data_IF_291063171190
#
_entry.id   IF_291063171190
#
_cell.length_a   1.000
_cell.length_b   1.000
_cell.length_c   1.000
_cell.angle_alpha   90.00
_cell.angle_beta   90.00
_cell.angle_gamma   90.00
#
_symmetry.space_group_name_H-M   'P 1'
#
loop_
_entity.id
_entity.type
_entity.pdbx_description
1 polymer ?
#
# COMPACT_ATOMS: atom_id res chain seq x y z
N UNK A 1 14.37 2.05 -2.83
CA UNK A 1 15.03 2.70 -3.59
C UNK A 1 16.39 2.21 -3.71
N UNK A 2 17.63 1.80 -4.25
CA UNK A 2 18.35 1.20 -4.65
C UNK A 2 19.53 2.75 -4.45
N UNK A 3 20.72 2.75 -3.58
CA UNK A 3 21.60 3.64 -4.09
C UNK A 3 23.05 3.17 -3.72
N UNK A 4 24.19 4.61 -4.59
CA UNK A 4 25.51 3.85 -4.57
C UNK A 4 26.64 3.81 -3.46
N UNK A 5 27.05 3.27 -2.95
CA UNK A 5 27.33 3.21 -1.06
C UNK A 5 28.31 3.91 -1.18
N UNK A 6 29.46 4.34 -2.55
CA UNK A 6 30.23 5.37 -2.25
C UNK A 6 29.46 6.48 -1.88
N UNK A 7 28.67 6.87 -2.13
CA UNK A 7 27.99 8.39 -1.98
C UNK A 7 26.62 8.26 -0.83
N UNK A 8 26.72 7.65 -0.27
CA UNK A 8 25.56 7.19 0.73
C UNK A 8 26.24 5.90 1.70
N UNK A 9 26.51 5.91 2.32
CA UNK A 9 27.29 5.28 3.32
C UNK A 9 26.68 4.93 4.10
N UNK A 10 25.55 5.88 4.72
CA UNK A 10 25.11 5.73 5.87
C UNK A 10 23.52 4.22 5.86
N UNK A 11 23.49 4.33 4.49
CA UNK A 11 22.38 3.58 3.98
C UNK A 11 22.53 2.34 3.56
N UNK A 12 23.37 1.74 4.42
CA UNK A 12 24.15 0.29 4.16
C UNK A 12 22.85 -0.98 3.66
N UNK A 13 22.56 -1.59 2.97
CA UNK A 13 21.72 -2.58 2.21
C UNK A 13 22.82 -4.14 2.11
N UNK A 14 23.32 -3.74 1.02
CA UNK A 14 24.66 -4.88 0.95
C UNK A 14 25.77 -4.53 1.12
N UNK A 15 26.96 -5.48 0.94
CA UNK A 15 28.30 -5.00 0.64
C UNK A 15 28.74 -3.99 -0.25
N UNK A 16 27.92 -4.17 -1.34
CA UNK A 16 28.25 -2.88 -2.12
C UNK A 16 27.40 -2.15 -2.91
N UNK A 17 26.13 -2.71 -2.50
CA UNK A 17 24.68 -1.34 -2.20
C UNK A 17 24.13 -0.38 -1.24
N UNK A 18 23.99 0.75 -1.25
CA UNK A 18 22.93 1.13 -0.17
C UNK A 18 21.66 1.26 -0.59
N UNK A 19 21.00 1.26 0.68
CA UNK A 19 19.30 1.36 0.07
C UNK A 19 18.43 1.92 1.12
N UNK A 20 17.25 2.98 0.73
CA UNK A 20 16.59 3.32 1.55
C UNK A 20 15.06 2.63 1.19
N UNK A 21 14.59 2.63 1.94
CA UNK A 21 12.84 1.59 2.18
C UNK A 21 11.85 2.30 2.71
N UNK A 22 10.55 2.90 2.43
CA UNK A 22 9.56 3.32 2.55
C UNK A 22 8.56 3.00 3.30
N UNK A 23 8.32 2.35 4.13
CA UNK A 23 7.03 1.98 4.79
C UNK A 23 5.93 2.43 5.27
N UNK A 24 5.07 2.48 4.53
CA UNK A 24 3.59 2.91 4.44
C UNK A 24 2.67 2.27 4.75
N UNK A 25 1.71 2.61 5.86
CA UNK A 25 0.50 2.46 5.95
C UNK A 25 -0.47 3.18 5.07
N UNK A 26 -1.37 3.03 4.41
CA UNK A 26 -1.98 2.91 3.27
C UNK A 26 -3.76 2.69 3.57
N UNK A 27 -4.40 4.11 4.22
CA UNK A 27 -5.74 4.11 4.01
C UNK A 27 -6.64 3.15 3.28
N UNK A 28 -7.73 2.73 3.47
CA UNK A 28 -8.19 1.54 1.99
C UNK A 28 -9.31 2.79 1.44
N UNK A 29 -10.46 3.83 2.03
CA UNK A 29 -10.73 3.86 1.86
C UNK A 29 -10.54 5.92 0.43
N UNK A 30 -9.72 6.17 1.12
CA UNK A 30 -9.23 7.79 1.07
C UNK A 30 -7.67 7.18 0.31
N UNK A 31 -7.13 6.13 0.29
CA UNK A 31 -5.98 6.17 -0.33
C UNK A 31 -4.72 7.07 -0.14
N UNK A 32 -4.75 7.53 1.46
CA UNK A 32 -4.09 8.69 1.90
C UNK A 32 -2.84 7.49 2.99
N UNK A 33 -1.31 8.17 2.73
CA UNK A 33 -0.82 7.28 3.97
C UNK A 33 -1.30 8.25 5.31
N UNK A 34 -1.56 7.06 6.08
CA UNK A 34 -1.43 7.31 7.48
C UNK A 34 -0.42 7.94 8.32
N UNK A 35 0.56 6.76 7.65
CA UNK A 35 1.84 6.11 8.82
C UNK A 35 2.97 5.94 7.40
N UNK A 36 4.13 6.63 7.85
CA UNK A 36 5.33 6.50 6.54
C UNK A 36 6.60 6.45 8.02
N UNK A 37 7.29 5.07 7.88
CA UNK A 37 8.45 5.01 8.36
C UNK A 37 9.56 4.89 7.50
N UNK A 38 10.69 5.74 7.51
CA UNK A 38 11.78 6.16 6.45
C UNK A 38 12.91 5.24 6.86
N UNK A 39 13.28 4.06 6.03
CA UNK A 39 14.50 3.32 7.49
C UNK A 39 16.00 3.02 6.38
N UNK A 40 16.44 2.51 6.80
CA UNK A 40 17.88 1.89 5.75
C UNK A 40 17.75 0.09 5.05
N UNK A 41 17.89 -0.17 3.77
CA UNK A 41 17.61 -0.93 3.22
C UNK A 41 17.66 -2.25 4.10
N UNK A 42 18.39 -2.32 5.18
CA UNK A 42 18.24 -4.39 6.30
C UNK A 42 17.24 -3.80 6.90
N UNK A 43 16.37 -3.13 7.24
CA UNK A 43 15.47 -3.24 7.93
C UNK A 43 14.03 -4.18 7.39
N UNK A 44 13.61 -5.24 7.86
CA UNK A 44 12.96 -5.91 7.01
C UNK A 44 11.19 -5.31 6.86
N UNK A 45 10.83 -5.66 6.23
CA UNK A 45 9.21 -5.18 6.45
C UNK A 45 8.38 -5.78 7.24
N UNK A 46 8.81 -6.71 7.94
CA UNK A 46 7.72 -7.63 9.22
C UNK A 46 8.21 -6.68 10.04
N UNK A 47 9.91 -6.53 10.72
CA UNK A 47 10.11 -5.68 11.50
C UNK A 47 9.80 -3.77 11.56
N UNK A 48 9.48 -3.70 10.41
CA UNK A 48 9.33 -2.37 10.54
C UNK A 48 7.29 -2.06 10.64
N UNK A 49 6.46 -2.98 10.61
CA UNK A 49 5.40 -3.55 11.03
C UNK A 49 4.80 -3.60 12.12
N UNK A 50 6.06 -4.20 13.03
CA UNK A 50 5.73 -3.64 14.66
C UNK A 50 5.42 -2.41 14.86
N UNK A 51 6.03 -1.22 14.24
CA UNK A 51 6.13 0.25 14.95
C UNK A 51 4.82 0.98 14.18
N UNK A 52 4.09 -0.14 13.34
CA UNK A 52 2.45 1.08 12.79
C UNK A 52 1.45 1.03 13.27
N UNK A 53 1.21 2.00 13.64
CA UNK A 53 -0.37 2.59 14.11
C UNK A 53 -1.27 1.93 14.04
N UNK A 54 -1.66 0.33 13.66
CA UNK A 54 -3.02 0.20 13.60
C UNK A 54 -3.87 0.10 14.50
N UNK A 55 -5.25 0.43 14.64
CA UNK A 55 -5.96 0.67 15.30
C UNK A 55 -6.47 -0.85 15.35
N UNK A 56 -7.31 -1.09 16.62
CA UNK A 56 -7.75 -2.43 17.18
C UNK A 56 -9.11 -2.52 16.36
N UNK A 57 -9.74 -3.58 15.76
CA UNK A 57 -10.87 -3.86 15.12
C UNK A 57 -11.07 -3.23 13.95
N UNK A 58 -9.79 -2.88 13.40
CA UNK A 58 -9.09 -2.46 11.61
C UNK A 58 -8.81 -3.80 11.18
N UNK A 59 -8.63 -3.80 9.11
CA UNK A 59 -7.87 -4.96 8.99
C UNK A 59 -6.87 -4.97 8.13
N UNK A 60 -6.02 -5.36 8.15
CA UNK A 60 -4.46 -4.96 7.91
C UNK A 60 -4.70 -5.64 7.18
N UNK A 61 -4.19 -5.50 5.10
CA UNK A 61 -4.46 -6.32 4.11
C UNK A 61 -2.51 -5.94 3.69
N UNK A 62 -1.85 -7.10 3.74
CA UNK A 62 -0.35 -7.06 3.08
C UNK A 62 0.05 -8.25 2.74
N UNK A 63 0.95 -8.11 2.07
CA UNK A 63 1.65 -9.18 0.98
C UNK A 63 2.50 -10.40 1.48
N UNK A 64 2.68 -11.26 1.28
CA UNK A 64 3.44 -12.74 1.11
C UNK A 64 4.60 -12.32 2.50
N UNK A 65 5.66 -11.15 2.06
CA UNK A 65 6.60 -10.36 3.05
C UNK A 65 6.37 -10.41 4.33
N UNK A 66 5.02 -10.09 4.52
CA UNK A 66 4.16 -9.70 5.92
C UNK A 66 3.88 -10.87 6.66
N UNK A 67 3.38 -11.98 5.93
CA UNK A 67 3.27 -13.59 6.26
C UNK A 67 4.11 -14.35 7.48
N UNK A 68 4.57 -13.09 8.85
CA UNK A 68 5.12 -13.86 9.74
C UNK A 68 4.31 -14.31 10.80
N UNK A 69 4.46 -15.81 11.42
CA UNK A 69 3.18 -16.24 12.63
C UNK A 69 3.65 -15.29 14.19
N UNK A 70 4.79 -14.66 14.19
CA UNK A 70 4.74 -13.50 14.91
C UNK A 70 4.15 -12.28 14.66
N UNK A 71 4.46 -11.81 13.66
CA UNK A 71 3.72 -10.41 13.31
C UNK A 71 2.15 -10.61 13.41
N UNK A 72 1.84 -11.75 12.58
CA UNK A 72 0.54 -12.25 12.61
C UNK A 72 -0.23 -12.23 14.36
N UNK A 73 0.53 -12.64 15.12
CA UNK A 73 0.15 -12.75 16.72
C UNK A 73 0.01 -11.66 17.18
N UNK A 74 1.12 -10.69 17.14
CA UNK A 74 0.86 -9.35 16.94
C UNK A 74 -0.20 -8.23 16.79
N UNK A 75 -0.50 -8.51 15.74
CA UNK A 75 -1.83 -7.86 15.62
C UNK A 75 -2.90 -8.44 16.05
N UNK A 76 -3.31 -10.06 15.78
CA UNK A 76 -4.12 -10.18 17.13
C UNK A 76 -4.55 -10.02 18.05
N UNK A 77 -3.43 -10.69 18.94
CA UNK A 77 -3.35 -9.78 20.14
C UNK A 77 -3.82 -8.68 20.24
N UNK A 78 -3.15 -8.06 19.33
CA UNK A 78 -3.84 -6.37 19.58
C UNK A 78 -5.29 -5.93 18.79
N UNK A 79 -6.26 -7.21 18.60
CA UNK A 79 -7.44 -7.16 18.43
C UNK A 79 -7.55 -6.20 17.09
N UNK A 80 -6.60 -6.74 16.22
CA UNK A 80 -6.20 -5.93 14.49
C UNK A 80 -6.49 -7.63 13.70
N UNK A 81 -7.26 -7.27 12.65
CA UNK A 81 -7.76 -8.76 11.70
C UNK A 81 -6.60 -8.35 10.61
N UNK A 82 -6.22 -9.04 10.78
CA UNK A 82 -5.96 -9.23 9.08
C UNK A 82 -5.52 -9.96 7.71
N UNK A 83 -5.73 -10.20 6.40
CA UNK A 83 -5.60 -10.38 5.60
C UNK A 83 -4.08 -10.58 4.62
N UNK A 84 -3.55 -11.76 4.66
CA UNK A 84 -1.89 -11.79 3.86
C UNK A 84 -2.05 -12.97 3.33
N UNK A 85 -1.68 -12.45 2.25
CA UNK A 85 -0.95 -14.07 1.00
C UNK A 85 -0.21 -14.81 1.87
N UNK A 86 -0.80 -16.37 1.60
CA UNK A 86 0.05 -17.39 1.94
C UNK A 86 1.69 -17.60 1.49
N UNK A 87 2.35 -18.16 2.46
CA UNK A 87 3.55 -18.77 2.05
C UNK A 87 3.61 -20.31 1.13
N UNK A 88 4.35 -20.42 0.33
CA UNK A 88 3.95 -22.07 -0.32
C UNK A 88 4.41 -22.82 0.73
N UNK A 89 5.88 -22.93 1.24
CA UNK A 89 6.15 -23.60 2.15
C UNK A 89 5.16 -23.98 3.51
N UNK A 90 4.16 -22.86 3.56
CA UNK A 90 2.92 -22.87 5.15
C UNK A 90 2.94 -24.48 5.11
N UNK A 91 2.79 -25.31 6.30
CA UNK A 91 1.96 -26.45 6.99
C UNK A 91 0.81 -26.33 7.57
N UNK A 92 0.32 -26.75 7.21
CA UNK A 92 -1.38 -26.55 8.06
C UNK A 92 -1.89 -27.99 8.08
N UNK A 93 -3.19 -28.31 8.78
CA UNK A 93 -4.14 -28.87 8.74
C UNK A 93 -5.45 -28.20 8.67
N UNK A 94 -6.34 -28.39 7.79
CA UNK A 94 -7.36 -28.07 7.48
C UNK A 94 -8.44 -29.00 8.86
N UNK A 95 -9.00 -28.11 9.35
CA UNK A 95 -10.26 -28.98 10.62
C UNK A 95 -11.69 -28.63 10.71
N UNK A 96 -11.92 -27.61 9.73
CA UNK A 96 -13.15 -27.44 8.91
C UNK A 96 -13.32 -26.91 7.90
N UNK A 97 -14.43 -27.34 6.74
CA UNK A 97 -14.53 -26.56 5.90
C UNK A 97 -15.94 -25.83 5.78
N UNK A 98 -15.81 -24.39 5.16
CA UNK A 98 -16.69 -23.50 5.50
C UNK A 98 -17.23 -23.37 3.94
N UNK A 99 -18.93 -23.24 4.18
CA UNK A 99 -19.78 -23.23 3.21
C UNK A 99 -19.13 -21.96 1.81
N UNK A 100 -19.44 -22.04 0.90
CA UNK A 100 -19.46 -21.34 -0.16
C UNK A 100 -20.42 -20.93 -0.54
N UNK A 101 -21.07 -19.57 -0.35
CA UNK A 101 -22.39 -18.80 -1.21
C UNK A 101 -22.26 -18.96 -2.79
N UNK A 102 -23.25 -19.58 -2.85
CA UNK A 102 -23.86 -20.28 -4.59
C UNK A 102 -23.76 -19.01 -5.33
N UNK A 103 -24.01 -17.70 -4.91
CA UNK A 103 -24.20 -16.34 -5.93
C UNK A 103 -22.85 -15.53 -5.99
N UNK A 104 -22.00 -15.44 -4.85
CA UNK A 104 -20.63 -14.52 -4.23
C UNK A 104 -19.33 -15.35 -4.65
N UNK A 105 -19.43 -16.60 -4.89
CA UNK A 105 -18.38 -17.61 -4.81
C UNK A 105 -17.56 -17.37 -6.32
N UNK A 106 -17.86 -16.61 -7.57
CA UNK A 106 -17.26 -17.32 -8.69
C UNK A 106 -16.15 -16.94 -8.70
N UNK A 107 -15.19 -16.88 -8.02
CA UNK A 107 -13.55 -16.65 -7.91
C UNK A 107 -12.97 -17.55 -6.45
N UNK A 108 -14.03 -18.14 -5.65
CA UNK A 108 -13.59 -18.05 -4.53
C UNK A 108 -13.71 -19.82 -4.47
N UNK A 109 -12.23 -20.44 -4.25
CA UNK A 109 -12.46 -22.04 -4.67
C UNK A 109 -12.50 -23.22 -3.16
N UNK A 110 -12.37 -22.01 -2.21
CA UNK A 110 -11.71 -22.52 -0.66
C UNK A 110 -12.20 -21.30 0.26
N UNK A 111 -12.63 -22.28 1.56
CA UNK A 111 -12.83 -21.43 2.63
C UNK A 111 -12.65 -22.42 3.17
N UNK A 112 -11.69 -22.47 4.63
CA UNK A 112 -11.44 -23.36 5.36
C UNK A 112 -10.80 -22.86 6.89
N UNK A 113 -10.47 -23.49 7.58
CA UNK A 113 -10.37 -23.55 8.95
C UNK A 113 -9.10 -23.75 9.21
N UNK A 114 -7.93 -23.69 9.63
CA UNK A 114 -6.89 -24.47 9.51
C UNK A 114 -5.58 -24.10 11.14
N UNK A 115 -5.44 -25.19 10.74
CA UNK A 115 -4.19 -25.09 12.15
C UNK A 115 -2.86 -25.13 12.03
N UNK A 116 -1.74 -24.68 11.98
CA UNK A 116 -0.27 -24.49 11.63
C UNK A 116 -0.26 -26.08 12.17
N UNK A 117 0.73 -26.69 10.99
CA UNK A 117 1.31 -28.13 11.90
C UNK A 117 2.34 -28.21 12.13
N UNK A 118 3.67 -27.24 11.93
CA UNK A 118 4.86 -27.58 12.48
C UNK A 118 4.69 -27.01 14.28
N UNK A 119 5.55 -27.81 14.82
CA UNK A 119 5.23 -27.05 16.46
C UNK A 119 5.73 -25.88 16.86
N UNK A 120 7.04 -25.65 15.58
CA UNK A 120 7.54 -23.79 16.21
C UNK A 120 6.49 -22.83 15.32
N UNK A 121 5.52 -23.26 14.27
CA UNK A 121 4.89 -22.35 14.01
C UNK A 121 3.73 -22.17 15.08
N UNK A 122 3.18 -23.61 15.37
CA UNK A 122 2.02 -23.35 16.67
C UNK A 122 2.50 -22.88 17.75
N UNK A 123 3.62 -22.65 17.80
CA UNK A 123 4.13 -22.11 19.41
C UNK A 123 4.31 -20.26 18.76
N UNK A 124 4.66 -19.92 17.43
CA UNK A 124 4.32 -18.74 16.88
C UNK A 124 2.93 -18.14 17.00
N UNK A 125 2.19 -18.61 16.42
CA UNK A 125 0.63 -18.24 15.96
C UNK A 125 -0.36 -19.63 17.04
N UNK A 126 -0.17 -19.71 18.35
CA UNK A 126 -1.11 -20.97 18.38
C UNK A 126 -2.85 -21.28 17.87
N UNK A 127 -3.13 -19.94 17.09
CA UNK A 127 -4.80 -20.17 17.39
C UNK A 127 -5.33 -21.06 16.02
N UNK A 128 -6.63 -21.04 15.48
CA UNK A 128 -6.94 -21.37 14.23
C UNK A 128 -6.58 -20.16 13.04
N UNK A 129 -6.53 -20.18 11.93
CA UNK A 129 -6.32 -19.49 11.04
C UNK A 129 -7.57 -19.70 9.96
N UNK A 130 -7.96 -18.83 9.28
CA UNK A 130 -8.73 -19.45 8.15
C UNK A 130 -8.10 -19.11 7.04
N UNK A 131 -8.15 -20.01 6.38
CA UNK A 131 -7.43 -20.11 4.80
C UNK A 131 -8.60 -19.82 3.22
N UNK A 132 -8.42 -18.93 2.03
CA UNK A 132 -9.51 -18.77 1.51
C UNK A 132 -8.16 -18.58 0.23
N UNK A 133 -8.51 -19.54 -0.81
CA UNK A 133 -8.59 -19.82 -1.86
C UNK A 133 -9.26 -18.88 -3.24
N UNK A 134 -8.44 -18.34 -4.04
CA UNK A 134 -9.39 -17.73 -4.97
C UNK A 134 -8.78 -17.92 -6.46
N UNK A 135 -9.62 -17.45 -7.52
CA UNK A 135 -8.81 -17.71 -8.70
C UNK A 135 -8.59 -16.20 -9.12
N UNK A 136 -7.61 -15.97 -9.45
CA UNK A 136 -7.28 -14.34 -9.76
C UNK A 136 -7.12 -14.61 -11.75
N UNK A 137 -8.46 -14.23 -12.26
CA UNK A 137 -8.61 -14.51 -13.79
C UNK A 137 -7.55 -13.52 -14.40
N UNK A 138 -7.23 -12.50 -14.23
CA UNK A 138 -6.69 -11.69 -14.79
C UNK A 138 -5.04 -12.31 -15.10
N UNK A 139 -4.32 -13.09 -14.09
CA UNK A 139 -2.87 -13.65 -14.23
C UNK A 139 -2.80 -15.14 -14.03
N UNK A 140 -4.26 -15.50 -13.92
CA UNK A 140 -4.35 -17.18 -14.62
C UNK A 140 -3.75 -17.89 -13.53
N UNK A 141 -3.64 -17.30 -12.07
CA UNK A 141 -3.24 -18.34 -10.76
C UNK A 141 -4.23 -18.35 -9.84
N UNK A 142 -3.96 -19.22 -8.75
CA UNK A 142 -4.96 -19.34 -7.73
C UNK A 142 -4.31 -18.38 -7.05
N UNK A 143 -4.55 -17.56 -5.80
CA UNK A 143 -4.24 -16.81 -4.90
C UNK A 143 -4.87 -17.16 -3.20
N UNK A 144 -3.68 -17.55 -2.33
CA UNK A 144 -4.40 -18.52 -1.08
C UNK A 144 -3.93 -17.06 -0.31
N UNK A 145 -4.77 -16.83 0.51
CA UNK A 145 -5.29 -16.19 1.52
C UNK A 145 -5.39 -16.38 3.46
N UNK A 146 -4.30 -15.56 4.12
CA UNK A 146 -5.13 -16.07 5.38
C UNK A 146 -5.17 -15.05 6.00
N UNK A 147 -6.65 -15.32 6.92
CA UNK A 147 -7.11 -14.43 7.86
C UNK A 147 -7.41 -14.94 9.47
N UNK A 148 -7.53 -13.63 10.48
CA UNK A 148 -8.05 -14.21 11.55
C UNK A 148 -9.69 -13.91 11.68
N UNK A 149 -10.00 -13.18 10.31
CA UNK A 149 -11.67 -13.00 10.68
C UNK A 149 -12.08 -13.91 9.70
N UNK A 150 -13.16 -14.86 10.75
CA UNK A 150 -14.09 -15.33 10.70
C UNK A 150 -15.60 -15.07 10.36
N UNK A 151 -15.97 -13.82 10.69
CA UNK A 151 -17.01 -13.09 10.14
C UNK A 151 -17.54 -13.00 8.67
N UNK A 152 -16.53 -11.96 8.16
CA UNK A 152 -16.45 -11.25 6.92
C UNK A 152 -16.49 -12.36 5.56
N UNK A 153 -17.60 -12.49 4.73
CA UNK A 153 -17.55 -13.05 3.80
C UNK A 153 -16.56 -13.47 2.83
N UNK A 154 -16.06 -14.94 2.55
CA UNK A 154 -14.88 -14.74 1.70
C UNK A 154 -14.67 -14.23 0.72
N UNK A 155 -15.51 -13.51 0.08
CA UNK A 155 -15.81 -12.79 -0.97
C UNK A 155 -15.40 -11.47 -0.90
N UNK A 156 -15.53 -10.96 0.32
CA UNK A 156 -14.96 -9.32 1.15
C UNK A 156 -13.65 -9.61 1.26
N UNK A 157 -13.23 -10.63 1.77
CA UNK A 157 -11.38 -10.83 2.27
C UNK A 157 -11.24 -10.56 0.77
N UNK A 158 -11.19 -11.60 0.00
CA UNK A 158 -10.91 -11.30 -1.37
C UNK A 158 -10.65 -10.12 -2.04
N UNK A 159 -11.67 -9.66 -2.05
CA UNK A 159 -11.69 -8.21 -2.86
C UNK A 159 -11.19 -6.95 -1.65
N UNK A 160 -10.89 -7.15 -0.34
CA UNK A 160 -10.34 -6.61 0.30
C UNK A 160 -8.47 -6.87 -0.02
N UNK A 161 -7.98 -8.00 -0.12
CA UNK A 161 -7.02 -8.14 -0.57
C UNK A 161 -6.83 -7.85 -1.93
N UNK A 162 -7.54 -7.55 -3.11
CA UNK A 162 -7.31 -7.15 -4.51
C UNK A 162 -6.96 -5.67 -4.31
N UNK A 163 -7.00 -5.17 -3.39
CA UNK A 163 -7.19 -3.76 -3.35
C UNK A 163 -6.09 -3.63 -2.49
N UNK A 164 -5.14 -4.50 -2.29
CA UNK A 164 -3.88 -4.33 -1.96
C UNK A 164 -2.94 -3.72 -2.95
N UNK A 165 -3.23 -3.95 -4.36
CA UNK A 165 -2.51 -3.15 -5.43
C UNK A 165 -2.49 -1.72 -5.66
N UNK A 166 -3.47 -0.81 -4.65
CA UNK A 166 -3.40 0.83 -4.56
C UNK A 166 -2.06 1.17 -3.75
N UNK A 167 -1.42 0.22 -3.42
CA UNK A 167 -0.05 0.49 -2.01
C UNK A 167 1.25 0.53 -3.32
N UNK A 168 0.67 -0.31 -4.64
CA UNK A 168 1.93 -0.42 -5.66
C UNK A 168 1.42 1.38 -6.79
N UNK A 169 0.40 1.21 -7.18
CA UNK A 169 0.14 2.52 -7.70
C UNK A 169 0.55 3.84 -6.83
N UNK A 170 0.23 3.31 -5.61
CA UNK A 170 0.91 4.77 -4.69
C UNK A 170 2.13 5.09 -4.63
N UNK A 171 2.70 4.39 -4.86
CA UNK A 171 4.48 4.14 -4.69
C UNK A 171 4.98 4.12 -6.06
N UNK A 172 4.19 4.13 -7.14
CA UNK A 172 4.53 4.23 -8.46
C UNK A 172 4.30 5.85 -8.69
N UNK A 173 3.24 5.99 -8.17
CA UNK A 173 3.19 8.05 -8.69
C UNK A 173 3.96 8.40 -8.12
N UNK A 174 4.64 8.43 -6.85
CA UNK A 174 5.45 8.85 -6.09
C UNK A 174 6.77 8.85 -7.11
N UNK A 175 6.95 7.82 -7.40
CA UNK A 175 8.30 7.53 -8.13
C UNK A 175 8.64 8.31 -9.18
N UNK A 176 7.42 7.94 -10.14
CA UNK A 176 7.62 8.57 -11.38
C UNK A 176 6.53 10.30 -11.73
N UNK A 177 5.74 10.69 -10.75
CA UNK A 177 5.04 12.08 -11.01
C UNK A 177 6.07 13.23 -9.99
N UNK A 178 6.22 12.38 -8.94
CA UNK A 178 7.29 13.87 -8.51
C UNK A 178 8.82 13.29 -8.55
N UNK A 179 9.43 12.09 -9.69
CA UNK A 179 10.33 12.10 -9.93
C UNK A 179 11.31 11.57 -8.57
N UNK A 180 10.88 10.93 -7.96
CA UNK A 180 12.27 10.55 -6.42
C UNK A 180 12.72 9.25 -7.29
N UNK A 181 13.27 9.49 -8.04
CA UNK A 181 14.13 8.47 -8.54
C UNK A 181 15.61 8.45 -8.25
N UNK A 182 16.34 9.93 -7.56
CA UNK A 182 16.88 10.75 -7.90
C UNK A 182 17.51 11.45 -6.44
N UNK A 183 18.45 11.43 -5.65
CA UNK A 183 18.17 12.52 -4.42
C UNK A 183 19.62 13.46 -4.93
N UNK A 184 19.30 14.69 -4.44
CA UNK A 184 20.05 15.82 -4.69
C UNK A 184 21.25 15.76 -4.00
N UNK A 185 20.54 15.27 -2.49
CA UNK A 185 21.58 15.61 -1.27
C UNK A 185 22.03 13.95 -1.12
N UNK A 186 23.51 13.75 -0.81
CA UNK A 186 23.97 12.64 -0.10
C UNK A 186 23.67 12.17 1.51
N UNK A 187 23.97 13.45 2.32
CA UNK A 187 23.11 12.97 3.41
C UNK A 187 21.97 12.57 4.15
N UNK A 188 21.74 11.30 4.96
CA UNK A 188 20.82 11.32 5.38
C UNK A 188 19.29 11.98 5.72
N UNK A 189 19.54 13.42 6.59
CA UNK A 189 19.04 14.80 6.51
C UNK A 189 18.64 14.66 4.90
N UNK A 190 19.29 15.24 3.66
CA UNK A 190 19.13 15.63 2.93
C UNK A 190 17.44 14.74 2.09
N UNK A 191 18.39 13.31 1.87
CA UNK A 191 17.25 12.30 1.70
C UNK A 191 15.90 12.38 1.83
N UNK A 192 15.94 12.04 3.47
CA UNK A 192 14.57 12.02 4.54
C UNK A 192 13.67 13.31 3.71
N UNK A 193 14.50 14.33 3.63
CA UNK A 193 13.94 16.16 3.19
C UNK A 193 13.08 15.58 1.83
N UNK A 194 13.92 15.33 1.17
CA UNK A 194 13.00 14.77 -0.32
C UNK A 194 12.25 13.95 -0.28
N UNK A 195 12.18 12.63 0.63
CA UNK A 195 11.40 11.76 0.60
C UNK A 195 9.86 12.27 1.05
N UNK A 196 9.98 13.66 2.79
CA UNK A 196 9.07 14.01 2.93
C UNK A 196 8.26 15.20 2.21
N UNK A 197 9.29 16.37 1.62
CA UNK A 197 8.70 17.17 0.40
C UNK A 197 7.84 16.31 -0.33
N UNK A 198 8.19 15.29 -1.26
CA UNK A 198 7.57 14.58 -2.18
C UNK A 198 6.54 14.10 -1.04
N UNK A 199 6.53 13.59 0.09
CA UNK A 199 4.88 13.10 0.79
C UNK A 199 4.08 14.40 1.12
N UNK A 200 4.40 15.16 0.93
CA UNK A 200 3.41 16.37 1.76
C UNK A 200 3.28 17.01 0.09
N UNK A 201 3.65 16.95 -1.11
CA UNK A 201 3.59 17.02 -2.46
C UNK A 201 2.24 16.18 -2.79
N UNK A 202 2.50 15.05 -2.68
CA UNK A 202 1.46 13.98 -2.51
C UNK A 202 0.08 14.06 -2.10
N UNK A 203 0.33 14.42 -0.86
CA UNK A 203 -0.90 14.68 -0.40
C UNK A 203 -1.69 15.78 -0.55
N UNK A 204 -1.16 16.78 -0.80
CA UNK A 204 -1.86 18.19 -1.46
C UNK A 204 -2.26 17.70 -2.93
N UNK A 205 -1.70 17.34 -3.50
CA UNK A 205 -2.04 16.61 -5.52
C UNK A 205 -3.49 15.55 -4.82
N UNK A 206 -3.40 14.98 -3.83
CA UNK A 206 -4.11 14.43 -3.58
C UNK A 206 -5.78 14.73 -3.29
N UNK A 207 -5.38 15.86 -2.37
CA UNK A 207 -6.15 17.04 -1.68
C UNK A 207 -7.06 18.23 -2.98
N UNK A 208 -6.04 18.53 -3.50
CA UNK A 208 -6.58 19.18 -4.62
C UNK A 208 -7.85 18.63 -5.79
N UNK A 209 -7.09 17.18 -5.72
CA UNK A 209 -7.78 15.99 -7.05
C UNK A 209 -9.32 16.04 -5.93
N UNK A 210 -9.60 15.53 -4.41
CA UNK A 210 -10.23 15.71 -4.33
C UNK A 210 -11.40 16.55 -3.79
N UNK A 211 -11.00 17.86 -3.68
CA UNK A 211 -12.41 19.11 -3.30
C UNK A 211 -12.25 19.48 -5.08
N UNK A 212 -11.37 19.18 -6.12
CA UNK A 212 -11.95 19.46 -7.31
C UNK A 212 -13.54 18.94 -7.67
N UNK A 213 -14.31 20.00 -8.32
CA UNK A 213 -15.40 19.54 -9.47
C UNK A 213 -15.21 18.77 -10.50
N UNK A 214 -14.30 18.57 -11.19
CA UNK A 214 -13.93 17.62 -12.52
C UNK A 214 -13.37 17.00 -11.79
N UNK A 215 -13.26 15.72 -12.63
CA UNK A 215 -12.89 14.62 -12.62
C UNK A 215 -11.55 14.83 -12.83
N UNK A 216 -10.11 14.85 -12.22
CA UNK A 216 -9.29 15.03 -12.65
C UNK A 216 -8.41 13.26 -12.51
N UNK A 217 -7.51 13.28 -13.32
CA UNK A 217 -6.92 11.86 -13.19
C UNK A 217 -5.23 12.41 -12.58
N UNK A 218 -5.25 11.89 -11.93
CA UNK A 218 -3.84 12.48 -10.92
C UNK A 218 -2.62 12.91 -11.74
N UNK A 219 -2.09 12.25 -12.81
CA UNK A 219 -1.26 12.31 -13.54
C UNK A 219 -1.64 13.87 -14.60
N UNK A 220 -2.77 13.63 -14.95
CA UNK A 220 -3.00 15.15 -16.16
C UNK A 220 -3.14 16.27 -14.84
N UNK A 221 -3.60 15.96 -13.91
CA UNK A 221 -3.62 17.43 -12.46
C UNK A 221 -2.08 17.78 -12.67
N UNK A 222 -0.94 16.87 -12.64
CA UNK A 222 0.11 17.19 -12.09
C UNK A 222 1.21 17.62 -13.44
N UNK A 223 0.42 17.44 -14.18
CA UNK A 223 1.28 17.91 -15.79
C UNK A 223 0.56 19.17 -15.82
N UNK A 224 -0.64 19.52 -15.64
CA UNK A 224 -1.18 20.86 -16.02
C UNK A 224 -0.94 22.08 -14.98
N UNK A 225 -0.39 21.39 -13.57
CA UNK A 225 -0.25 22.37 -12.48
C UNK A 225 1.34 22.81 -12.79
N UNK A 226 2.20 22.05 -13.42
CA UNK A 226 3.52 22.09 -14.13
C UNK A 226 3.51 23.67 -15.20
N UNK A 227 2.71 22.97 -16.04
CA UNK A 227 2.33 23.99 -17.20
C UNK A 227 2.17 24.99 -16.62
N UNK A 228 1.25 25.59 -15.42
CA UNK A 228 0.54 26.48 -14.70
C UNK A 228 1.76 27.11 -14.05
N UNK A 229 2.62 26.53 -13.59
CA UNK A 229 3.19 27.16 -12.39
C UNK A 229 3.75 28.64 -12.13
N UNK A 230 3.66 29.08 -13.52
CA UNK A 230 4.34 30.20 -13.79
C UNK A 230 3.01 31.53 -14.19
N UNK A 231 2.11 31.41 -14.42
CA UNK A 231 0.81 31.50 -14.77
C UNK A 231 0.13 31.95 -13.50
N UNK A 232 -0.37 33.30 -13.98
CA UNK A 232 -1.30 34.25 -12.64
C UNK A 232 -2.62 33.36 -13.21
N UNK A 233 -3.14 32.43 -12.50
CA UNK A 233 -4.21 32.05 -12.39
C UNK A 233 -4.76 31.85 -11.08
N UNK A 234 -6.51 31.94 -11.44
CA UNK A 234 -7.45 31.42 -10.19
C UNK A 234 -7.39 29.96 -10.30
N UNK A 235 -6.55 29.43 -8.89
CA UNK A 235 -6.49 28.03 -8.82
C UNK A 235 -7.59 27.58 -8.68
N UNK A 236 -8.51 27.74 -8.07
CA UNK A 236 -10.20 27.31 -7.42
C UNK A 236 -11.23 27.13 -8.85
N UNK A 237 -11.15 27.97 -9.64
CA UNK A 237 -11.83 28.45 -10.92
C UNK A 237 -11.66 27.21 -12.13
N UNK A 238 -9.33 27.99 -12.32
CA UNK A 238 -9.15 27.00 -13.23
C UNK A 238 -9.33 25.10 -12.44
N UNK A 239 -9.30 24.85 -11.29
CA UNK A 239 -9.17 23.78 -10.77
C UNK A 239 -10.97 22.89 -11.19
N UNK A 240 -11.49 23.68 -10.75
CA UNK A 240 -13.35 22.94 -11.21
C UNK A 240 -13.42 23.45 -12.78
N UNK A 241 -13.05 24.36 -13.57
CA UNK A 241 -12.77 24.32 -15.11
C UNK A 241 -12.00 24.58 -16.04
N UNK A 242 -10.99 23.62 -16.10
CA UNK A 242 -9.72 23.65 -16.30
C UNK A 242 -9.70 23.90 -18.16
N UNK A 243 -10.65 23.62 -18.61
CA UNK A 243 -10.81 24.28 -20.62
C UNK A 243 -11.74 25.31 -20.28
N UNK A 244 -12.00 26.62 -20.08
CA UNK A 244 -12.22 27.32 -20.04
C UNK A 244 -11.34 28.13 -21.15
N UNK A 245 -12.37 28.41 -22.37
CA UNK A 245 -11.36 29.47 -22.81
C UNK A 245 -10.77 31.25 -22.31
N UNK A 246 -9.95 31.62 -22.31
CA UNK A 246 -9.51 32.36 -21.61
C UNK A 246 -10.79 33.57 -22.40
N UNK A 247 -10.48 34.92 -21.40
CA UNK A 247 -11.84 35.58 -21.85
C UNK A 247 -11.40 36.26 -23.29
N UNK A 248 -12.44 36.73 -24.30
CA UNK A 248 -12.06 36.86 -25.52
C UNK A 248 -11.46 38.47 -25.16
N UNK A 249 -10.21 38.44 -25.29
CA UNK A 249 -9.61 40.13 -25.45
C UNK A 249 -9.87 40.70 -26.70
N UNK A 250 -10.64 40.52 -27.51
CA UNK A 250 -10.69 41.22 -28.39
C UNK A 250 -11.72 42.40 -28.75
N UNK A 251 -12.18 42.67 -27.24
CA UNK A 251 -12.75 44.33 -27.34
C UNK A 251 -12.08 44.81 -26.20
N UNK A 252 -11.15 44.90 -26.51
CA UNK A 252 -10.37 46.53 -26.01
C UNK A 252 -10.15 47.16 -27.59
N UNK A 253 -10.88 47.61 -28.45
CA UNK A 253 -10.63 48.89 -28.80
C UNK A 253 -11.05 50.15 -28.81
#
# INVERSE_FOLDING_TARGET
MSLTMSVYDWAHYTTKKGAVKMHTLLDYDSLLPEFVNVTTGKTTDNKAAYDMPVAPHSVVVADRGYCDYRLLEHWDSNKVFFVVRHKENMRYVSTEERPLPEKSAQNVLIDEVVELELPESKRKYPKKLRRIAVWNGEHGHVVELLTNNFVLAASTIAELYRQRWQIEIFFRNLKQLLRIKSFVGTTRNAVETQIWTAMITMLLLCWLKHTAKYKWALANLVVSLRLNTFTKIDLEKWLNEPFTPPPDTSIIT
#
